data_IF_664620599648
#
_entry.id   IF_664620599648
#
_cell.length_a   1.000
_cell.length_b   1.000
_cell.length_c   1.000
_cell.angle_alpha   90.00
_cell.angle_beta   90.00
_cell.angle_gamma   90.00
#
_symmetry.space_group_name_H-M   'P 1'
#
loop_
_entity.id
_entity.type
_entity.pdbx_description
1 polymer ?
#
# COMPACT_ATOMS: atom_id res chain seq x y z
N UNK A 1 66.53 -44.05 -4.33
CA UNK A 1 66.04 -43.60 -5.54
C UNK A 1 64.61 -43.78 -5.60
N UNK A 2 64.53 -45.15 -4.94
CA UNK A 2 62.91 -45.50 -4.88
C UNK A 2 61.78 -44.66 -4.03
N UNK A 3 62.88 -44.36 -2.84
CA UNK A 3 61.31 -43.34 -1.84
C UNK A 3 61.27 -42.06 -2.48
N UNK A 4 61.89 -41.26 -3.31
CA UNK A 4 61.88 -40.22 -3.99
C UNK A 4 60.91 -40.39 -5.13
N UNK A 5 60.49 -41.40 -5.72
CA UNK A 5 59.94 -41.67 -7.04
C UNK A 5 58.17 -41.51 -6.54
N UNK A 6 58.39 -42.36 -4.85
CA UNK A 6 56.92 -42.68 -4.70
C UNK A 6 56.16 -40.75 -4.30
N UNK A 7 57.21 -40.36 -3.50
CA UNK A 7 56.76 -38.88 -2.96
C UNK A 7 56.27 -37.90 -4.13
N UNK A 8 57.55 -38.43 -5.51
CA UNK A 8 56.86 -37.67 -6.99
C UNK A 8 55.66 -38.03 -7.45
N UNK A 9 55.04 -39.17 -7.35
CA UNK A 9 53.93 -39.76 -7.73
C UNK A 9 52.61 -39.41 -6.92
N UNK A 10 52.80 -39.40 -5.52
CA UNK A 10 51.79 -38.35 -4.82
C UNK A 10 51.34 -37.44 -4.72
N UNK A 11 52.66 -36.81 -5.14
CA UNK A 11 51.85 -35.08 -5.80
C UNK A 11 51.24 -34.79 -6.59
N UNK A 12 52.07 -35.65 -7.68
CA UNK A 12 50.81 -35.51 -9.17
C UNK A 12 49.52 -36.27 -9.19
N UNK A 13 48.93 -36.62 -7.73
CA UNK A 13 47.93 -37.61 -7.65
C UNK A 13 46.72 -36.14 -7.07
N UNK A 14 47.57 -35.39 -6.59
CA UNK A 14 46.89 -34.02 -5.74
C UNK A 14 47.07 -33.12 -6.63
N UNK A 15 47.36 -33.11 -7.65
CA UNK A 15 47.03 -31.71 -8.57
C UNK A 15 45.85 -32.40 -9.78
N UNK A 16 45.42 -33.35 -9.49
CA UNK A 16 44.41 -33.32 -10.57
C UNK A 16 42.73 -33.39 -10.12
N UNK A 17 42.60 -32.96 -8.85
CA UNK A 17 41.40 -33.03 -7.95
C UNK A 17 40.82 -31.30 -7.86
N UNK A 18 40.88 -30.63 -8.80
CA UNK A 18 40.29 -29.08 -9.35
C UNK A 18 40.03 -29.51 -10.44
N UNK A 19 39.10 -30.04 -11.19
CA UNK A 19 38.38 -30.01 -12.13
C UNK A 19 36.93 -29.20 -11.93
N UNK A 20 37.30 -28.08 -12.36
CA UNK A 20 35.46 -27.27 -11.72
C UNK A 20 34.85 -27.50 -12.87
N UNK A 21 34.49 -28.79 -12.74
CA UNK A 21 32.56 -29.22 -13.10
C UNK A 21 31.89 -27.87 -13.44
N UNK A 22 32.31 -26.87 -15.15
CA UNK A 22 31.61 -25.72 -14.90
C UNK A 22 29.84 -26.77 -15.06
N UNK A 23 29.12 -26.53 -13.85
CA UNK A 23 27.73 -27.05 -13.94
C UNK A 23 26.65 -25.54 -13.94
N UNK A 24 27.49 -24.95 -15.28
CA UNK A 24 26.89 -23.74 -16.02
C UNK A 24 26.08 -24.42 -17.35
N UNK A 25 26.25 -25.43 -18.07
CA UNK A 25 25.76 -25.94 -19.21
C UNK A 25 24.22 -26.53 -17.98
N UNK A 26 22.88 -26.01 -18.49
CA UNK A 26 21.86 -26.16 -18.45
C UNK A 26 21.21 -25.08 -17.32
N UNK A 27 21.77 -24.56 -16.62
CA UNK A 27 20.74 -23.02 -16.34
C UNK A 27 20.25 -22.28 -16.55
N UNK A 28 19.08 -22.49 -16.75
CA UNK A 28 18.30 -21.55 -17.59
C UNK A 28 17.79 -19.94 -16.32
N UNK A 29 18.21 -19.06 -17.31
CA UNK A 29 18.25 -18.14 -16.65
C UNK A 29 16.65 -17.53 -16.40
N UNK A 30 15.53 -17.58 -15.44
CA UNK A 30 14.53 -16.68 -15.71
C UNK A 30 14.21 -15.24 -15.61
N UNK A 31 13.66 -14.46 -16.31
CA UNK A 31 13.56 -13.17 -16.38
C UNK A 31 12.36 -13.24 -15.82
N UNK A 32 12.21 -12.33 -15.18
CA UNK A 32 10.86 -11.89 -14.46
C UNK A 32 10.30 -10.27 -15.23
N UNK A 33 9.57 -10.70 -15.66
CA UNK A 33 8.51 -9.32 -16.33
C UNK A 33 8.78 -7.95 -15.58
N UNK A 34 8.80 -6.56 -16.03
CA UNK A 34 8.72 -5.64 -15.11
C UNK A 34 7.88 -4.60 -15.87
N UNK A 35 6.78 -4.56 -15.17
CA UNK A 35 5.37 -3.20 -15.22
C UNK A 35 6.05 -1.97 -14.62
N UNK A 36 5.97 -0.62 -15.52
CA UNK A 36 6.11 0.54 -15.15
C UNK A 36 4.56 1.32 -15.53
N UNK A 37 4.08 2.12 -14.58
CA UNK A 37 3.04 2.49 -14.96
C UNK A 37 3.17 3.77 -15.41
N UNK A 38 2.63 4.54 -16.70
CA UNK A 38 2.83 6.08 -16.80
C UNK A 38 1.72 6.77 -16.16
N UNK A 39 1.92 7.85 -15.98
CA UNK A 39 1.10 8.89 -15.11
C UNK A 39 1.08 8.97 -13.77
N UNK A 40 0.05 9.36 -13.18
CA UNK A 40 0.23 9.22 -11.85
C UNK A 40 -0.59 8.65 -11.36
N UNK A 41 -0.13 7.73 -9.76
CA UNK A 41 -0.32 6.37 -8.86
C UNK A 41 -0.23 7.56 -7.43
N UNK A 42 -1.29 7.47 -7.04
CA UNK A 42 -2.85 7.72 -7.50
C UNK A 42 -3.06 8.23 -8.22
N UNK A 43 -4.08 7.99 -9.43
CA UNK A 43 -5.31 8.37 -10.22
C UNK A 43 -6.58 9.50 -9.40
N UNK A 44 -6.29 10.79 -9.71
CA UNK A 44 -7.80 11.53 -8.68
C UNK A 44 -8.44 11.84 -9.87
N UNK A 45 -9.74 11.88 -9.63
CA UNK A 45 -10.56 12.07 -10.56
C UNK A 45 -12.30 12.07 -9.39
N UNK A 46 -13.16 12.83 -9.87
CA UNK A 46 -14.62 12.70 -9.17
C UNK A 46 -15.85 11.66 -9.19
N UNK A 47 -16.86 11.86 -8.59
CA UNK A 47 -17.67 11.01 -9.14
C UNK A 47 -18.52 11.54 -9.80
N UNK A 48 -18.74 10.59 -11.31
CA UNK A 48 -19.44 10.99 -12.44
C UNK A 48 -18.20 11.56 -13.19
N UNK A 49 -17.25 12.00 -12.82
CA UNK A 49 -16.24 12.38 -14.01
C UNK A 49 -15.53 11.12 -15.00
N UNK A 50 -14.42 10.69 -15.27
CA UNK A 50 -14.33 9.99 -16.38
C UNK A 50 -12.54 9.41 -15.61
N UNK A 51 -12.54 8.17 -15.91
CA UNK A 51 -11.03 7.34 -15.59
C UNK A 51 -10.73 7.80 -17.19
N UNK A 52 -9.61 7.67 -17.28
CA UNK A 52 -8.58 7.32 -18.91
C UNK A 52 -7.33 6.92 -18.45
N UNK A 53 -6.99 5.41 -18.19
CA UNK A 53 -5.65 4.99 -18.28
C UNK A 53 -4.73 5.35 -18.55
N UNK A 54 -3.17 6.03 -17.67
CA UNK A 54 -2.56 6.92 -18.82
C UNK A 54 -2.20 5.69 -18.98
N UNK A 55 -1.76 4.46 -19.11
CA UNK A 55 -1.03 2.97 -19.65
C UNK A 55 0.35 2.92 -18.62
N UNK A 56 0.68 2.03 -19.42
CA UNK A 56 2.02 1.44 -18.60
C UNK A 56 3.11 1.14 -20.06
N UNK A 57 4.03 0.66 -19.68
CA UNK A 57 5.26 -0.58 -20.23
C UNK A 57 5.43 -1.57 -19.92
N UNK A 58 5.86 -2.54 -20.38
CA UNK A 58 6.31 -3.42 -19.66
C UNK A 58 7.88 -4.87 -20.78
N UNK A 59 8.67 -5.17 -19.55
CA UNK A 59 9.60 -5.50 -19.96
C UNK A 59 10.31 -7.28 -19.82
N UNK A 60 10.86 -7.16 -20.42
CA UNK A 60 11.85 -9.19 -19.95
C UNK A 60 12.59 -9.23 -20.44
N UNK A 61 13.82 -9.01 -19.52
CA UNK A 61 15.26 -9.07 -20.74
C UNK A 61 16.14 -7.55 -20.84
N UNK A 62 15.01 -6.97 -20.99
CA UNK A 62 14.77 -5.59 -22.02
C UNK A 62 14.60 -5.63 -23.17
N UNK A 63 13.65 -5.91 -23.39
CA UNK A 63 12.56 -6.56 -24.70
C UNK A 63 11.38 -6.21 -24.05
N UNK A 64 10.76 -5.39 -25.22
CA UNK A 64 9.29 -4.66 -25.08
C UNK A 64 8.29 -5.95 -25.05
N UNK A 65 7.15 -6.14 -23.90
CA UNK A 65 6.64 -7.24 -23.75
C UNK A 65 4.69 -6.72 -23.52
N UNK A 66 4.84 -5.16 -23.72
CA UNK A 66 3.49 -5.21 -23.10
C UNK A 66 2.55 -5.54 -23.64
N UNK A 67 2.28 -6.68 -24.61
CA UNK A 67 1.26 -7.15 -25.29
C UNK A 67 0.82 -8.41 -24.27
N UNK A 68 1.58 -8.85 -23.60
CA UNK A 68 0.97 -9.70 -22.77
C UNK A 68 0.68 -9.62 -21.36
N UNK A 69 0.46 -7.93 -21.23
CA UNK A 69 -0.12 -7.59 -20.00
C UNK A 69 -1.35 -7.66 -19.96
N UNK A 70 -2.34 -8.05 -18.90
CA UNK A 70 -3.68 -8.31 -18.65
C UNK A 70 -3.97 -7.50 -17.52
N UNK A 71 -4.82 -6.78 -17.93
CA UNK A 71 -5.86 -5.60 -16.70
C UNK A 71 -6.95 -6.06 -16.10
N UNK A 72 -7.05 -5.76 -15.11
CA UNK A 72 -8.36 -6.21 -14.25
C UNK A 72 -8.32 -4.99 -13.73
N UNK A 73 -9.92 -3.96 -13.63
CA UNK A 73 -10.39 -3.04 -13.10
C UNK A 73 -11.27 -2.92 -11.99
N UNK A 74 -11.62 -2.17 -11.07
CA UNK A 74 -12.66 -2.26 -10.28
C UNK A 74 -13.61 -1.00 -9.81
N UNK A 75 -12.96 -0.19 -10.97
CA UNK A 75 -13.24 1.41 -11.15
C UNK A 75 -14.69 1.65 -10.98
N UNK A 76 -15.55 1.99 -10.35
CA UNK A 76 -16.55 2.58 -10.13
C UNK A 76 -16.96 4.17 -10.08
N UNK A 77 -17.05 4.64 -10.89
CA UNK A 77 -17.10 6.24 -11.22
C UNK A 77 -18.23 6.88 -10.61
N UNK A 78 -19.26 6.15 -10.73
CA UNK A 78 -20.52 6.60 -9.79
C UNK A 78 -21.18 6.71 -8.14
N UNK A 79 -19.70 6.05 -7.53
CA UNK A 79 -19.62 5.98 -6.17
C UNK A 79 -18.12 6.36 -5.78
N UNK A 80 -18.09 7.62 -4.85
CA UNK A 80 -16.66 7.49 -4.19
C UNK A 80 -16.36 6.73 -3.66
N UNK A 81 -14.70 6.99 -3.31
CA UNK A 81 -14.11 5.01 -3.04
C UNK A 81 -12.52 5.36 -3.65
N UNK A 82 -12.31 4.08 -2.99
CA UNK A 82 -10.74 3.93 -3.71
C UNK A 82 -10.53 2.79 -4.06
N UNK A 83 -9.97 2.72 -5.84
CA UNK A 83 -10.29 1.57 -6.59
C UNK A 83 -9.45 1.46 -7.36
N UNK A 84 -8.90 -0.12 -7.82
CA UNK A 84 -7.62 -0.35 -8.04
C UNK A 84 -7.77 -0.68 -9.57
N UNK A 85 -6.59 -0.61 -9.99
CA UNK A 85 -6.44 -1.17 -12.18
C UNK A 85 -5.06 -2.28 -10.98
N UNK A 86 -4.91 -3.56 -11.44
CA UNK A 86 -4.48 -4.04 -11.42
C UNK A 86 -3.67 -5.12 -13.21
N UNK A 87 -2.23 -4.42 -13.37
CA UNK A 87 -1.75 -4.82 -14.37
C UNK A 87 -0.98 -6.35 -14.14
N UNK A 88 -0.66 -7.29 -15.12
CA UNK A 88 -0.12 -8.78 -14.53
C UNK A 88 0.32 -8.97 -16.19
N UNK A 89 1.91 -9.22 -15.78
CA UNK A 89 2.41 -9.74 -17.20
C UNK A 89 3.37 -11.19 -16.16
N UNK A 90 2.98 -12.30 -17.30
CA UNK A 90 3.15 -13.79 -17.34
C UNK A 90 4.30 -14.30 -18.26
N UNK A 91 5.17 -14.01 -18.08
CA UNK A 91 6.09 -14.91 -19.21
C UNK A 91 6.33 -16.12 -19.51
N UNK A 92 6.82 -16.97 -20.93
CA UNK A 92 6.13 -18.20 -21.06
C UNK A 92 6.32 -19.69 -20.06
N UNK A 93 7.44 -19.15 -19.43
CA UNK A 93 8.00 -20.19 -17.96
C UNK A 93 7.16 -20.04 -16.65
N UNK A 94 5.55 -19.36 -16.63
CA UNK A 94 4.83 -19.01 -16.17
C UNK A 94 5.10 -17.94 -14.87
N UNK A 95 6.08 -17.46 -14.71
CA UNK A 95 6.52 -16.26 -13.61
C UNK A 95 5.88 -15.20 -14.04
N UNK A 96 4.59 -13.95 -12.14
CA UNK A 96 4.01 -13.23 -13.16
C UNK A 96 5.06 -12.34 -12.03
N UNK A 97 4.67 -10.73 -12.46
CA UNK A 97 4.84 -9.66 -12.14
C UNK A 97 3.34 -8.64 -12.19
N UNK A 98 3.47 -8.11 -10.98
CA UNK A 98 1.86 -7.23 -11.20
C UNK A 98 2.32 -6.03 -10.26
N UNK A 99 2.03 -5.01 -11.08
CA UNK A 99 1.75 -3.68 -10.41
C UNK A 99 0.51 -3.19 -10.33
N UNK A 100 0.03 -2.28 -9.63
CA UNK A 100 -1.32 -1.40 -8.92
C UNK A 100 -1.26 0.11 -9.31
N UNK A 101 -2.50 0.71 -10.01
CA UNK A 101 -2.84 2.03 -9.96
C UNK A 101 -3.94 1.91 -9.34
N UNK A 102 -4.09 2.55 -8.29
CA UNK A 102 -4.81 3.46 -7.24
C UNK A 102 -5.38 4.39 -7.99
N UNK A 103 -7.12 4.85 -8.23
CA UNK A 103 -7.79 5.29 -8.56
C UNK A 103 -8.61 5.84 -7.16
N UNK A 104 -8.76 7.28 -7.23
CA UNK A 104 -9.42 8.00 -6.10
C UNK A 104 -10.43 8.92 -6.84
N UNK A 105 -11.88 8.48 -6.61
CA UNK A 105 -13.01 8.62 -6.81
C UNK A 105 -13.08 9.40 -5.38
N UNK A 106 -13.34 10.92 -5.60
CA UNK A 106 -13.34 11.64 -4.80
C UNK A 106 -14.55 12.35 -4.74
N UNK A 107 -15.56 13.09 -3.61
CA UNK A 107 -16.74 13.80 -4.14
C UNK A 107 -16.38 15.13 -3.20
N UNK A 108 -15.94 16.18 -4.32
CA UNK A 108 -15.08 17.47 -3.52
C UNK A 108 -16.06 18.03 -3.39
N UNK A 109 -15.97 19.05 -2.15
CA UNK A 109 -16.98 20.14 -1.52
C UNK A 109 -18.14 19.56 -0.17
N UNK A 110 -17.92 18.21 -0.54
CA UNK A 110 -18.62 17.33 0.49
C UNK A 110 -17.51 16.91 1.58
N UNK A 111 -18.39 16.50 2.73
CA UNK A 111 -17.52 16.09 4.03
C UNK A 111 -17.37 14.76 3.87
N UNK A 112 -18.28 13.69 3.65
CA UNK A 112 -17.98 12.87 3.25
C UNK A 112 -17.71 12.08 1.82
N UNK A 113 -16.08 12.14 1.67
CA UNK A 113 -14.92 12.11 0.87
C UNK A 113 -14.31 11.18 0.56
N UNK A 114 -13.18 11.23 0.01
CA UNK A 114 -11.65 10.28 0.38
C UNK A 114 -10.83 11.66 0.61
N UNK A 115 -10.22 11.14 1.83
CA UNK A 115 -9.33 11.97 2.16
C UNK A 115 -7.36 11.42 1.86
N UNK A 116 -6.23 12.36 1.83
CA UNK A 116 -5.45 12.06 2.14
C UNK A 116 -5.06 12.04 4.13
N UNK A 117 -5.24 11.03 4.82
CA UNK A 117 -4.64 10.86 6.14
C UNK A 117 -2.94 11.26 6.49
N UNK A 118 -2.31 12.01 6.75
CA UNK A 118 -1.34 11.88 7.54
C UNK A 118 -1.49 11.56 8.91
N UNK A 119 -0.74 10.55 9.28
CA UNK A 119 -0.82 10.19 10.81
C UNK A 119 0.60 10.25 11.16
N UNK A 120 0.88 10.84 12.29
CA UNK A 120 1.96 10.92 13.49
C UNK A 120 1.85 10.08 15.04
N UNK A 121 2.59 9.46 15.19
CA UNK A 121 3.06 8.50 16.20
C UNK A 121 4.28 8.49 16.62
N UNK A 122 4.81 8.28 17.91
CA UNK A 122 5.80 7.92 18.05
C UNK A 122 7.30 8.22 17.04
N UNK A 123 7.32 9.14 16.84
CA UNK A 123 8.59 9.69 16.20
C UNK A 123 8.21 9.72 14.68
N UNK A 124 7.07 8.55 14.22
CA UNK A 124 7.04 8.17 12.84
C UNK A 124 5.84 8.92 12.24
N UNK A 125 5.72 8.92 10.72
CA UNK A 125 4.56 9.38 10.28
C UNK A 125 4.53 8.55 8.83
N UNK A 126 3.38 8.46 8.42
CA UNK A 126 2.24 7.79 7.15
C UNK A 126 1.87 8.50 6.75
N UNK A 127 1.36 8.24 5.53
CA UNK A 127 0.24 9.18 4.49
C UNK A 127 -0.62 7.93 3.99
N UNK A 128 -2.11 7.73 4.11
CA UNK A 128 -2.77 6.74 3.14
C UNK A 128 -4.25 7.06 2.87
N UNK A 129 -4.91 7.26 1.99
CA UNK A 129 -6.26 7.31 1.61
C UNK A 129 -7.02 6.49 2.38
N UNK A 130 -7.95 7.53 2.46
CA UNK A 130 -9.46 7.12 3.33
C UNK A 130 -10.47 7.44 2.57
N UNK A 131 -11.67 6.58 2.82
CA UNK A 131 -12.47 6.90 2.77
C UNK A 131 -13.66 7.57 3.96
N UNK A 132 -13.93 8.56 4.17
CA UNK A 132 -14.81 8.97 4.92
C UNK A 132 -16.45 9.14 4.98
N UNK A 133 -17.34 8.48 5.32
CA UNK A 133 -18.23 8.15 5.27
C UNK A 133 -19.44 8.68 6.03
N UNK A 134 -20.72 9.51 5.67
CA UNK A 134 -21.16 9.81 6.58
C UNK A 134 -22.78 8.74 6.78
N UNK A 135 -22.85 8.86 8.28
CA UNK A 135 -23.61 7.44 8.24
C UNK A 135 -25.18 7.98 8.71
N UNK A 136 -25.04 8.71 9.23
CA UNK A 136 -25.97 9.90 9.29
C UNK A 136 -25.49 11.37 9.59
N UNK A 137 -26.86 12.27 10.00
CA UNK A 137 -26.58 13.69 9.73
C UNK A 137 -25.87 13.84 10.62
N UNK A 138 -24.54 14.78 10.34
CA UNK A 138 -23.27 15.02 10.69
C UNK A 138 -22.40 14.12 11.79
N UNK A 139 -22.73 12.85 11.56
CA UNK A 139 -21.79 11.39 11.83
C UNK A 139 -21.16 10.70 10.72
N UNK A 140 -19.99 10.35 10.79
CA UNK A 140 -19.15 9.77 10.03
C UNK A 140 -18.47 8.48 10.36
N UNK A 141 -18.45 7.94 9.48
CA UNK A 141 -17.66 6.75 9.74
C UNK A 141 -16.47 6.65 9.26
N UNK A 142 -15.14 6.05 9.81
CA UNK A 142 -13.83 6.24 8.89
C UNK A 142 -13.14 4.21 9.09
N UNK A 143 -12.55 3.62 8.73
CA UNK A 143 -12.60 2.18 8.74
C UNK A 143 -11.32 2.19 9.38
N UNK A 144 -10.00 2.91 9.82
CA UNK A 144 -9.05 3.44 10.52
C UNK A 144 -9.24 4.61 11.35
N UNK A 145 -9.70 4.69 12.53
CA UNK A 145 -9.45 5.92 13.91
C UNK A 145 -7.95 6.29 13.95
N UNK A 146 -7.35 5.57 13.88
CA UNK A 146 -5.84 5.24 13.92
C UNK A 146 -5.30 6.10 12.70
N UNK A 147 -5.98 6.87 11.57
CA UNK A 147 -5.22 6.69 9.89
C UNK A 147 -4.08 5.76 9.46
N UNK A 148 -4.39 4.50 9.73
CA UNK A 148 -3.76 3.51 8.95
C UNK A 148 -2.56 3.45 9.40
N UNK A 149 -2.17 4.32 10.78
CA UNK A 149 -0.33 4.13 11.37
C UNK A 149 0.08 2.79 11.33
N UNK A 150 -1.01 1.80 12.11
CA UNK A 150 -0.57 0.33 12.23
C UNK A 150 -0.40 -0.52 10.91
N UNK A 151 -2.06 -0.49 10.41
CA UNK A 151 -2.62 -1.23 8.99
C UNK A 151 -1.80 -0.85 7.90
N UNK A 152 -1.43 0.47 7.67
CA UNK A 152 -1.09 0.59 6.45
C UNK A 152 0.55 1.12 6.82
N UNK A 153 1.10 1.55 7.52
CA UNK A 153 2.06 2.11 7.94
C UNK A 153 3.16 1.48 8.42
N UNK A 154 3.05 1.01 10.15
CA UNK A 154 3.73 0.25 10.80
C UNK A 154 3.77 -1.45 10.50
N UNK A 155 2.76 -1.77 9.62
CA UNK A 155 2.45 -3.50 9.72
C UNK A 155 1.95 -3.54 8.44
N UNK A 156 2.58 -3.20 7.03
CA UNK A 156 1.58 -3.27 5.88
C UNK A 156 1.68 -4.62 5.84
N UNK A 157 0.47 -5.14 5.26
CA UNK A 157 0.23 -6.51 4.86
C UNK A 157 0.08 -7.88 6.02
N UNK A 158 0.08 -7.35 6.85
CA UNK A 158 0.35 -7.85 8.02
C UNK A 158 -1.73 -9.11 8.55
N UNK A 159 -2.02 -8.50 7.56
CA UNK A 159 -3.55 -9.09 8.09
C UNK A 159 -3.81 -10.47 6.87
N UNK A 160 -2.58 -10.51 5.89
CA UNK A 160 -2.35 -11.99 5.53
C UNK A 160 -2.14 -12.97 6.71
N UNK A 161 -1.58 -12.78 7.32
CA UNK A 161 -1.46 -13.49 8.76
C UNK A 161 -2.50 -13.68 9.89
N UNK A 162 -3.07 -12.92 9.33
CA UNK A 162 -4.56 -12.96 10.72
C UNK A 162 -4.51 -11.82 11.45
N UNK A 163 -4.17 -10.86 11.31
CA UNK A 163 -3.78 -9.70 12.31
C UNK A 163 -4.42 -9.03 12.00
N UNK A 164 -5.70 -8.19 12.71
CA UNK A 164 -6.27 -6.76 11.82
C UNK A 164 -5.85 -6.23 12.69
N UNK A 165 -5.73 -5.18 12.55
CA UNK A 165 -4.89 -3.68 12.53
C UNK A 165 -6.22 -2.81 12.26
N UNK A 166 -6.73 -2.80 11.91
CA UNK A 166 -7.75 -1.63 11.66
C UNK A 166 -8.60 -1.81 12.76
N UNK A 167 -9.01 -0.04 13.17
CA UNK A 167 -9.40 0.37 14.04
C UNK A 167 -10.36 1.38 13.68
N UNK A 168 -11.78 0.40 13.24
CA UNK A 168 -13.16 1.08 12.93
C UNK A 168 -13.12 2.16 14.13
N UNK A 169 -13.83 3.86 13.40
CA UNK A 169 -13.75 4.28 14.25
C UNK A 169 -15.43 5.12 13.65
N UNK A 170 -16.07 6.00 14.35
CA UNK A 170 -16.75 6.92 13.99
C UNK A 170 -17.22 8.19 14.87
N UNK A 171 -17.16 9.36 14.37
CA UNK A 171 -17.16 10.57 15.34
C UNK A 171 -18.20 11.61 14.63
N UNK A 172 -18.73 12.54 15.78
CA UNK A 172 -19.13 13.67 15.16
C UNK A 172 -19.13 14.97 14.75
N UNK A 173 -19.39 15.57 13.70
CA UNK A 173 -18.85 17.19 14.13
C UNK A 173 -20.60 18.03 14.30
N UNK A 174 -19.75 18.56 15.52
CA UNK A 174 -20.80 19.75 16.20
C UNK A 174 -20.97 20.57 15.57
N UNK A 175 -21.61 21.65 16.02
CA UNK A 175 -21.83 22.96 15.23
C UNK A 175 -20.77 23.91 15.55
N UNK A 176 -20.28 23.73 16.68
CA UNK A 176 -18.98 24.62 17.18
C UNK A 176 -17.35 23.92 16.33
N UNK A 177 -18.02 23.22 15.73
CA UNK A 177 -16.49 22.12 14.54
C UNK A 177 -15.78 21.39 15.27
N UNK A 178 -16.23 21.02 16.76
CA UNK A 178 -15.82 20.17 17.06
C UNK A 178 -15.89 19.25 17.11
N UNK A 179 -15.06 18.06 17.06
CA UNK A 179 -15.26 16.42 17.12
C UNK A 179 -15.90 15.97 18.33
N UNK A 180 -16.87 14.62 18.50
CA UNK A 180 -16.98 13.82 19.55
C UNK A 180 -16.87 12.44 18.80
N UNK A 181 -16.18 11.85 19.36
CA UNK A 181 -15.55 10.47 19.24
C UNK A 181 -16.89 9.72 19.54
N UNK A 182 -17.87 9.03 19.24
CA UNK A 182 -19.09 8.04 18.99
C UNK A 182 -18.99 6.45 19.34
N UNK A 183 -17.62 5.57 18.72
CA UNK A 183 -17.54 4.47 18.54
C UNK A 183 -16.09 4.04 18.15
N UNK A 184 -14.96 3.14 19.06
CA UNK A 184 -14.10 2.58 18.33
C UNK A 184 -14.56 0.80 18.43
N UNK A 185 -14.11 0.54 17.46
CA UNK A 185 -14.99 -1.00 17.22
C UNK A 185 -13.55 -1.76 18.03
N UNK A 186 -13.65 -3.36 17.86
CA UNK A 186 -12.69 -4.42 18.65
C UNK A 186 -11.83 -3.93 17.37
N UNK A 187 -10.52 -4.08 18.40
CA UNK A 187 -9.33 -3.36 17.37
C UNK A 187 -8.02 -4.10 18.53
N UNK A 188 -6.85 -4.86 17.80
CA UNK A 188 -6.18 -5.30 18.41
C UNK A 188 -5.23 -4.70 19.89
N UNK A 189 -4.76 -3.28 19.39
CA UNK A 189 -4.45 -2.35 20.19
C UNK A 189 -5.09 -1.77 21.22
N UNK A 190 -6.58 -1.60 20.92
CA UNK A 190 -7.77 -0.92 21.79
C UNK A 190 -7.09 -0.92 23.20
N UNK A 191 -6.68 -1.57 24.18
CA UNK A 191 -6.18 -1.47 25.57
C UNK A 191 -5.20 -0.41 25.84
N UNK A 192 -4.09 -0.55 24.73
CA UNK A 192 -3.03 0.27 24.87
C UNK A 192 -3.31 1.53 24.77
N UNK A 193 -4.66 2.30 24.63
CA UNK A 193 -5.05 3.69 24.16
C UNK A 193 -6.19 4.63 24.72
N UNK A 194 -5.74 5.39 25.64
CA UNK A 194 -7.30 6.26 26.39
C UNK A 194 -8.27 6.97 25.62
N UNK A 195 -9.03 6.34 24.83
CA UNK A 195 -9.71 7.36 23.83
C UNK A 195 -10.63 8.57 24.49
N UNK A 196 -10.63 8.09 25.66
CA UNK A 196 -10.96 9.14 26.31
C UNK A 196 -10.87 10.64 26.43
N UNK A 197 -9.49 10.62 26.06
CA UNK A 197 -8.54 12.00 25.63
C UNK A 197 -8.88 12.42 24.01
N UNK A 198 -9.66 11.55 23.46
CA UNK A 198 -10.01 12.10 21.71
C UNK A 198 -10.49 13.62 22.00
N UNK A 199 -9.92 14.31 20.98
CA UNK A 199 -9.73 15.74 20.90
C UNK A 199 -10.09 15.97 19.32
N UNK A 200 -11.28 16.61 18.85
CA UNK A 200 -10.59 17.15 17.56
C UNK A 200 -11.42 18.47 16.88
N UNK A 201 -11.08 18.85 15.63
CA UNK A 201 -12.02 19.75 15.03
C UNK A 201 -11.41 19.40 13.59
N UNK A 202 -12.85 19.80 12.62
CA UNK A 202 -13.34 20.37 11.30
C UNK A 202 -12.98 21.52 11.20
N UNK A 203 -12.69 21.91 10.01
CA UNK A 203 -12.36 23.23 9.07
C UNK A 203 -13.04 23.35 8.18
N UNK A 204 -14.29 23.87 7.99
CA UNK A 204 -15.20 24.53 7.31
C UNK A 204 -14.38 24.83 5.61
N UNK A 205 -13.64 25.98 6.31
CA UNK A 205 -12.77 26.66 4.88
C UNK A 205 -12.02 25.82 4.15
N UNK A 206 -11.63 25.24 4.54
CA UNK A 206 -10.24 23.71 3.99
C UNK A 206 -10.71 22.26 3.67
N UNK A 207 -12.21 22.55 4.50
CA UNK A 207 -12.36 20.68 4.60
C UNK A 207 -11.82 19.86 5.43
N UNK A 208 -10.41 20.50 6.18
CA UNK A 208 -9.55 19.51 6.86
C UNK A 208 -9.85 19.15 8.17
N UNK A 209 -10.19 17.83 8.64
CA UNK A 209 -10.22 17.27 9.62
C UNK A 209 -9.14 16.42 10.43
N UNK A 210 -9.34 17.10 11.85
CA UNK A 210 -7.84 16.21 12.52
C UNK A 210 -8.33 16.25 13.79
N UNK A 211 -7.59 15.15 14.78
CA UNK A 211 -7.81 14.93 15.94
C UNK A 211 -6.15 14.67 16.81
N UNK A 212 -6.53 13.92 18.11
CA UNK A 212 -5.13 13.52 18.76
C UNK A 212 -6.04 12.84 19.65
N UNK A 213 -5.17 11.78 20.02
CA UNK A 213 -5.46 10.52 20.96
C UNK A 213 -4.37 10.62 21.40
N UNK A 214 -4.04 11.35 22.90
CA UNK A 214 -3.67 10.85 24.64
C UNK A 214 -2.81 11.82 24.12
N UNK A 215 -2.86 13.17 23.13
CA UNK A 215 -1.97 14.46 22.90
C UNK A 215 -0.73 14.05 21.90
N UNK A 216 -0.13 12.93 22.00
CA UNK A 216 0.89 12.57 20.83
C UNK A 216 0.66 11.92 19.89
N UNK A 217 -1.05 10.99 19.68
CA UNK A 217 -1.48 10.67 18.17
C UNK A 217 -2.00 11.54 17.62
N UNK A 218 -1.75 11.80 16.33
CA UNK A 218 -2.19 12.37 16.12
C UNK A 218 -2.79 12.32 14.30
N UNK A 219 -4.05 12.87 13.82
CA UNK A 219 -4.04 12.16 12.35
C UNK A 219 -4.81 13.38 11.97
N UNK A 220 -4.57 13.79 10.57
CA UNK A 220 -5.29 14.92 9.93
C UNK A 220 -5.52 14.64 8.71
N UNK A 221 -6.81 14.35 8.29
CA UNK A 221 -7.48 13.80 6.86
C UNK A 221 -7.65 15.16 5.84
N UNK A 222 -6.79 15.19 5.24
CA UNK A 222 -7.09 16.43 4.18
C UNK A 222 -8.08 15.70 2.54
N UNK A 223 -8.99 16.62 2.37
CA UNK A 223 -9.63 16.30 1.43
C UNK A 223 -9.20 16.01 0.33
N UNK A 224 -9.25 14.89 -0.71
CA UNK A 224 -8.75 15.43 -2.38
C UNK A 224 -9.37 16.33 -3.19
N UNK A 225 -8.68 17.15 -3.43
CA UNK A 225 -9.38 17.83 -4.72
C UNK A 225 -8.55 17.57 -6.12
N UNK A 226 -9.74 17.92 -7.27
CA UNK A 226 -8.91 17.65 -8.59
C UNK A 226 -8.10 19.08 -8.70
#
# INVERSE_FOLDING_TARGET
>A
MKKLFILALSVIALATSCVKEDHAEGQKVTYYPIITLQGDNPYITSVGGSYVDPGYTATLNGEDVSDIVTLVSTVDMSEMGLYDVTYTATNEDGFSASEKRTVIVANPGHIDTVYESYVQYSGRSFKNPFVLEETAPGQYFIKDIMGGYYCLGRYPGYDAYGYDFWAEGSFSINGDNSLTLLNVGSWYFKSNFDYSTFTGSYDPATGIIKWTIEGNFSVTLTPYSN
#
